data_IF_455847082892
#
_entry.id   IF_455847082892
#
_cell.length_a   1.000
_cell.length_b   1.000
_cell.length_c   1.000
_cell.angle_alpha   90.00
_cell.angle_beta   90.00
_cell.angle_gamma   90.00
#
_symmetry.space_group_name_H-M   'P 1'
#
loop_
_entity.id
_entity.type
_entity.pdbx_description
1 polymer ?
#
# COMPACT_ATOMS: atom_id res chain seq x y z
N UNK A 1 -2.29 -1.32 2.47
CA UNK A 1 -1.79 -2.83 1.57
C UNK A 1 -1.74 -4.26 2.74
N UNK A 2 -2.53 -4.86 3.08
CA UNK A 2 -2.30 -6.28 4.00
C UNK A 2 -0.73 -7.18 3.01
N UNK A 3 0.26 -7.27 3.79
CA UNK A 3 1.13 -8.33 2.90
C UNK A 3 1.67 -9.81 4.68
N UNK A 4 1.80 -10.92 4.00
CA UNK A 4 2.75 -11.55 4.54
C UNK A 4 3.58 -11.75 4.19
N UNK A 5 4.88 -11.28 4.80
CA UNK A 5 6.17 -11.08 4.36
C UNK A 5 6.73 -12.38 5.28
N UNK A 6 7.60 -13.38 4.48
CA UNK A 6 8.29 -15.09 4.97
C UNK A 6 9.34 -14.80 4.58
N UNK A 7 10.06 -15.41 5.38
CA UNK A 7 11.29 -16.01 5.00
C UNK A 7 12.03 -17.25 4.89
N UNK A 8 12.80 -17.94 3.67
CA UNK A 8 13.60 -19.06 3.26
C UNK A 8 14.51 -19.34 4.40
N UNK A 9 14.96 -18.69 5.31
CA UNK A 9 16.03 -18.65 6.29
C UNK A 9 15.43 -19.14 7.23
N UNK A 10 16.34 -20.42 7.89
CA UNK A 10 16.40 -20.51 9.22
C UNK A 10 16.04 -19.90 10.53
N UNK A 11 17.07 -18.69 10.23
CA UNK A 11 17.35 -17.56 10.95
C UNK A 11 16.73 -16.48 11.16
N UNK A 12 15.59 -16.59 9.75
CA UNK A 12 14.74 -15.23 9.84
C UNK A 12 15.43 -14.29 8.33
N UNK A 13 15.27 -13.16 8.45
CA UNK A 13 15.90 -12.06 7.40
C UNK A 13 15.57 -10.52 7.68
N UNK A 14 16.09 -9.72 7.65
CA UNK A 14 16.19 -8.53 8.23
C UNK A 14 15.80 -7.72 6.90
N UNK A 15 14.65 -6.66 6.87
CA UNK A 15 14.93 -5.95 5.46
C UNK A 15 15.04 -4.56 6.44
N UNK A 16 16.34 -3.81 5.49
CA UNK A 16 16.56 -2.64 5.76
C UNK A 16 14.81 -1.62 5.28
N UNK A 17 14.73 -1.97 4.51
CA UNK A 17 13.60 -1.12 3.62
C UNK A 17 12.39 -1.77 2.71
N UNK A 18 11.87 -1.36 2.75
CA UNK A 18 10.44 -1.44 1.62
C UNK A 18 9.74 -0.58 1.17
N UNK A 19 9.80 -0.63 -0.07
CA UNK A 19 8.63 0.14 -1.06
C UNK A 19 8.46 -0.28 -2.02
N UNK A 20 7.11 0.41 -2.47
CA UNK A 20 6.36 0.03 -4.03
C UNK A 20 7.26 0.55 -5.10
N UNK A 21 7.14 0.00 -6.30
CA UNK A 21 7.33 0.48 -7.36
C UNK A 21 5.88 0.25 -7.93
N UNK A 22 5.51 1.51 -8.57
CA UNK A 22 3.86 1.78 -9.01
C UNK A 22 4.54 2.22 -10.52
N UNK A 23 3.97 1.32 -11.83
CA UNK A 23 3.94 1.39 -13.08
C UNK A 23 2.94 1.78 -13.80
N UNK A 24 2.82 2.94 -14.24
CA UNK A 24 1.43 2.97 -15.56
C UNK A 24 2.26 3.58 -16.90
N UNK A 25 1.84 3.02 -17.84
CA UNK A 25 2.71 3.14 -18.83
C UNK A 25 3.84 2.66 -19.11
N UNK A 26 4.76 3.42 -19.55
CA UNK A 26 6.08 4.66 -19.10
C UNK A 26 6.67 5.19 -18.10
N UNK A 27 5.50 5.72 -17.17
CA UNK A 27 6.02 6.32 -16.05
C UNK A 27 5.84 5.35 -14.91
N UNK A 28 6.74 5.20 -13.85
CA UNK A 28 7.11 5.01 -12.71
C UNK A 28 7.14 6.00 -11.61
N UNK A 29 6.77 5.76 -10.45
CA UNK A 29 6.51 6.39 -9.26
C UNK A 29 7.33 5.67 -7.81
N UNK A 30 7.60 5.56 -7.16
CA UNK A 30 8.05 4.89 -5.71
C UNK A 30 7.46 5.81 -4.47
N UNK A 31 7.03 4.26 -3.86
CA UNK A 31 6.48 5.14 -2.57
C UNK A 31 7.34 4.34 -1.75
N UNK A 32 8.44 4.63 -0.99
CA UNK A 32 9.57 4.45 -0.10
C UNK A 32 9.56 5.33 1.12
N UNK A 33 7.65 5.73 1.59
CA UNK A 33 7.79 6.06 3.16
C UNK A 33 6.87 5.31 3.40
N UNK A 34 7.04 4.20 4.52
CA UNK A 34 6.04 2.94 5.07
C UNK A 34 6.14 3.10 6.14
N UNK A 35 5.14 2.55 7.06
CA UNK A 35 4.45 2.37 8.38
C UNK A 35 3.86 1.16 8.37
N UNK A 36 3.82 0.53 9.26
CA UNK A 36 3.00 -0.67 9.72
C UNK A 36 2.47 -0.22 10.70
N UNK A 37 1.20 -1.54 11.03
CA UNK A 37 0.22 -1.55 11.76
C UNK A 37 -1.10 -1.21 11.66
N UNK A 38 -2.48 -0.76 12.34
CA UNK A 38 -4.00 -0.67 11.97
C UNK A 38 -4.23 0.11 12.61
N UNK A 39 -4.16 0.45 13.84
CA UNK A 39 -4.85 2.11 14.53
C UNK A 39 -2.98 3.11 15.16
N UNK A 40 -2.15 2.21 15.38
CA UNK A 40 -0.75 2.66 15.94
C UNK A 40 0.21 2.34 15.11
N UNK A 41 0.30 3.21 13.76
CA UNK A 41 1.52 3.12 12.64
C UNK A 41 2.82 3.19 13.42
N UNK A 42 3.76 2.36 13.60
CA UNK A 42 5.14 2.37 13.73
C UNK A 42 5.76 2.96 12.39
N UNK A 43 6.65 4.00 12.15
CA UNK A 43 7.61 3.97 10.97
C UNK A 43 8.62 2.94 10.91
N UNK A 44 8.92 2.54 9.31
CA UNK A 44 9.44 1.13 9.07
C UNK A 44 10.93 1.64 8.91
N UNK A 45 11.23 1.47 9.81
CA UNK A 45 13.12 1.92 9.41
C UNK A 45 13.50 0.53 9.96
N UNK A 46 12.80 -0.83 9.41
CA UNK A 46 13.63 -1.82 9.30
C UNK A 46 12.78 -3.44 10.00
N UNK A 47 12.38 -3.91 9.14
CA UNK A 47 11.81 -5.48 9.61
C UNK A 47 12.23 -6.57 9.80
N UNK A 48 12.80 -7.64 10.29
CA UNK A 48 12.77 -8.10 11.10
C UNK A 48 11.67 -9.32 10.47
N UNK A 49 12.18 -10.42 9.62
CA UNK A 49 11.12 -11.47 8.92
C UNK A 49 11.67 -12.85 9.35
N UNK A 50 10.53 -13.50 10.31
CA UNK A 50 11.09 -14.80 10.70
C UNK A 50 10.83 -15.97 10.00
N UNK A 51 11.73 -17.16 9.89
CA UNK A 51 11.03 -18.38 9.11
C UNK A 51 9.43 -18.33 8.91
N UNK A 52 8.95 -18.35 10.07
CA UNK A 52 7.04 -18.17 10.05
C UNK A 52 6.55 -17.15 9.40
N UNK A 53 7.18 -16.35 9.09
CA UNK A 53 7.02 -14.87 8.51
C UNK A 53 5.89 -13.55 9.36
N UNK A 54 5.16 -12.76 9.15
CA UNK A 54 4.73 -11.95 9.55
C UNK A 54 3.56 -11.23 9.01
N UNK A 55 2.58 -11.43 9.09
CA UNK A 55 1.11 -11.03 8.20
C UNK A 55 0.87 -9.60 9.36
N UNK A 56 1.34 -7.88 8.39
CA UNK A 56 0.70 -6.51 9.09
C UNK A 56 0.69 -6.37 7.99
N UNK A 57 -0.41 -4.70 7.89
CA UNK A 57 -0.62 -3.42 7.53
C UNK A 57 0.48 -3.53 6.93
N UNK A 58 1.27 -2.46 5.93
CA UNK A 58 1.95 -2.01 5.05
C UNK A 58 1.26 -0.81 4.95
N UNK A 59 1.27 0.58 5.10
CA UNK A 59 1.02 1.84 4.91
C UNK A 59 2.43 1.91 3.88
N UNK A 60 1.88 2.75 2.73
CA UNK A 60 3.26 3.24 1.69
C UNK A 60 2.78 4.98 1.18
N UNK A 61 3.70 5.45 1.37
CA UNK A 61 3.30 6.90 0.22
C UNK A 61 4.51 7.26 0.09
N UNK A 62 3.63 8.39 -1.00
CA UNK A 62 5.51 9.02 -1.77
C UNK A 62 5.95 9.91 -0.80
N UNK A 63 7.34 9.65 -1.07
CA UNK A 63 8.71 10.74 0.22
C UNK A 63 8.33 12.25 -0.10
N UNK A 64 7.44 12.70 -1.28
CA UNK A 64 6.99 13.83 -0.85
C UNK A 64 5.50 14.00 -0.42
N UNK A 65 5.25 14.51 0.57
CA UNK A 65 3.57 14.56 0.64
C UNK A 65 3.25 15.55 0.26
N UNK A 66 3.43 16.82 -0.35
CA UNK A 66 2.94 17.83 -0.92
C UNK A 66 2.72 16.95 -2.51
N UNK A 67 3.61 16.19 -3.14
CA UNK A 67 3.04 15.79 -4.64
C UNK A 67 1.59 14.88 -4.01
N UNK A 68 0.69 15.42 -4.75
CA UNK A 68 -0.51 14.13 -4.69
C UNK A 68 -0.31 13.56 -6.24
N UNK A 69 0.00 12.29 -5.77
CA UNK A 69 -0.25 11.01 -6.70
C UNK A 69 -1.56 10.85 -6.95
N UNK A 70 -1.70 11.14 -7.92
CA UNK A 70 -3.54 11.11 -8.72
C UNK A 70 -2.97 9.65 -9.14
N UNK A 71 -4.46 8.71 -9.34
CA UNK A 71 -4.25 7.84 -10.20
C UNK A 71 -5.47 7.81 -11.24
N UNK A 72 -5.05 7.25 -12.57
CA UNK A 72 -5.66 7.55 -13.80
C UNK A 72 -6.75 5.93 -13.77
N UNK A 73 -7.50 5.84 -14.68
CA UNK A 73 -7.91 4.67 -15.39
C UNK A 73 -6.91 3.70 -15.90
N UNK A 74 -6.98 2.50 -15.69
CA UNK A 74 -5.80 1.55 -16.49
C UNK A 74 -5.28 0.45 -15.48
N UNK A 75 -4.24 0.20 -16.33
CA UNK A 75 -3.31 -1.12 -15.74
C UNK A 75 -2.14 -0.65 -14.77
N UNK A 76 -2.08 -1.11 -13.96
CA UNK A 76 -0.74 -0.55 -13.04
C UNK A 76 0.19 -2.05 -12.84
N UNK A 77 1.18 -2.03 -12.67
CA UNK A 77 1.81 -3.38 -12.06
C UNK A 77 2.33 -2.43 -10.92
N UNK A 78 1.88 -2.93 -9.85
CA UNK A 78 2.52 -2.66 -8.36
C UNK A 78 3.34 -3.81 -8.13
N UNK A 79 4.52 -3.35 -7.50
CA UNK A 79 6.06 -4.30 -7.17
C UNK A 79 6.20 -3.82 -5.56
N UNK A 80 6.18 -4.66 -4.97
CA UNK A 80 7.32 -4.38 -3.74
C UNK A 80 8.62 -4.90 -3.52
N UNK A 81 9.29 -3.85 -3.41
CA UNK A 81 10.28 -4.28 -3.64
C UNK A 81 11.13 -4.59 -1.74
N UNK A 82 12.02 -4.87 -1.60
CA UNK A 82 13.13 -4.79 -0.35
C UNK A 82 14.69 -4.78 -0.75
N UNK A 83 14.74 -4.40 0.11
CA UNK A 83 16.55 -3.80 0.65
C UNK A 83 16.62 -4.80 1.64
N UNK A 84 17.43 -5.87 1.19
CA UNK A 84 17.57 -7.33 2.78
C UNK A 84 19.21 -6.69 3.01
N UNK A 85 18.95 -7.19 4.22
CA UNK A 85 20.28 -6.81 5.08
C UNK A 85 21.33 -7.75 4.51
N UNK A 86 22.59 -7.05 4.24
CA UNK A 86 23.92 -7.88 3.67
C UNK A 86 23.36 -7.94 1.78
N UNK A 87 22.75 -7.52 1.51
CA UNK A 87 22.68 -7.96 0.22
C UNK A 87 22.85 -6.37 -0.65
N UNK A 88 23.44 -6.34 -1.25
CA UNK A 88 23.80 -5.27 -2.55
C UNK A 88 22.53 -5.06 -2.95
N UNK A 89 22.36 -5.92 -3.60
CA UNK A 89 20.71 -6.17 -4.86
C UNK A 89 19.27 -5.93 -4.50
N UNK A 90 18.71 -4.99 -4.62
CA UNK A 90 17.57 -5.23 -4.29
C UNK A 90 16.59 -6.30 -4.32
N UNK A 91 15.68 -6.80 -3.82
CA UNK A 91 15.16 -7.89 -3.87
C UNK A 91 13.49 -7.60 -4.29
N UNK A 92 13.03 -7.75 -5.72
CA UNK A 92 11.37 -7.98 -5.75
C UNK A 92 11.09 -8.81 -4.94
N UNK A 93 10.15 -8.60 -4.27
CA UNK A 93 9.33 -9.76 -3.05
C UNK A 93 8.27 -10.47 -4.32
N UNK A 94 7.42 -9.23 -4.68
CA UNK A 94 6.35 -9.63 -5.39
C UNK A 94 5.91 -8.45 -6.54
N UNK A 95 4.94 -9.08 -7.22
CA UNK A 95 4.75 -7.75 -8.63
C UNK A 95 2.71 -8.50 -9.12
N UNK A 96 2.43 -7.18 -8.83
CA UNK A 96 0.79 -7.58 -9.75
C UNK A 96 0.36 -7.19 -10.24
N UNK A 97 -0.49 -6.96 -11.16
CA UNK A 97 -1.30 -6.12 -12.20
C UNK A 97 -2.33 -5.63 -11.20
N UNK A 98 -2.97 -4.45 -11.22
CA UNK A 98 -3.96 -3.79 -10.51
C UNK A 98 -4.62 -2.92 -11.84
N UNK A 99 -5.83 -3.04 -11.83
CA UNK A 99 -7.19 -2.74 -12.98
C UNK A 99 -7.90 -1.41 -12.29
N UNK A 100 -6.99 -0.05 -12.70
CA UNK A 100 -8.16 0.73 -12.08
C UNK A 100 -9.50 1.07 -12.86
N UNK A 101 -10.61 0.57 -12.31
CA UNK A 101 -11.51 1.36 -12.93
C UNK A 101 -11.69 2.19 -13.70
N UNK A 102 -12.40 2.72 -15.04
CA UNK A 102 -12.77 4.33 -15.47
C UNK A 102 -13.58 4.66 -14.14
N UNK A 103 -14.01 6.00 -14.13
CA UNK A 103 -14.56 6.80 -12.91
C UNK A 103 -14.43 6.60 -11.66
N UNK A 104 -13.18 5.50 -11.39
CA UNK A 104 -12.86 4.96 -9.84
C UNK A 104 -12.25 6.40 -9.31
N UNK A 105 -11.72 7.44 -10.11
CA UNK A 105 -10.91 8.69 -9.69
C UNK A 105 -11.95 9.86 -10.18
N UNK A 106 -13.36 9.72 -10.21
CA UNK A 106 -13.97 11.07 -10.21
C UNK A 106 -13.88 12.43 -10.21
N UNK A 107 -14.56 13.34 -10.51
CA UNK A 107 -14.77 14.82 -9.96
C UNK A 107 -15.39 15.04 -8.78
N UNK A 108 -16.16 13.56 -7.75
CA UNK A 108 -16.56 13.40 -6.69
C UNK A 108 -15.89 12.43 -5.38
N UNK A 109 -14.40 12.48 -6.08
CA UNK A 109 -13.35 11.90 -5.23
C UNK A 109 -12.83 13.19 -3.84
N UNK A 110 -13.99 12.46 -2.95
CA UNK A 110 -13.98 13.46 -1.40
C UNK A 110 -12.85 12.24 -0.40
N UNK A 111 -12.11 13.28 0.28
CA UNK A 111 -10.95 12.34 1.17
C UNK A 111 -11.61 11.55 1.74
N UNK A 112 -12.70 11.06 1.74
CA UNK A 112 -13.67 10.03 2.68
C UNK A 112 -13.72 8.26 1.25
N UNK A 113 -13.79 9.07 0.40
CA UNK A 113 -13.55 7.95 -0.87
C UNK A 113 -12.46 7.03 -1.37
N UNK A 114 -11.96 6.08 -0.99
CA UNK A 114 -11.08 4.91 -1.49
C UNK A 114 -11.23 4.11 -2.41
N UNK A 115 -10.16 3.90 -3.30
CA UNK A 115 -10.47 2.38 -4.12
C UNK A 115 -10.10 1.09 -2.83
N UNK A 116 -10.72 0.06 -3.00
CA UNK A 116 -10.52 -1.43 -2.43
C UNK A 116 -9.73 -2.17 -3.52
N UNK A 117 -8.81 -3.20 -2.81
CA UNK A 117 -8.81 -3.81 -3.77
C UNK A 117 -8.82 -5.32 -3.25
N UNK A 118 -9.22 -6.05 -3.01
CA UNK A 118 -10.34 -7.29 -2.87
C UNK A 118 -9.33 -8.35 -3.37
N UNK A 119 -8.74 -9.48 -2.95
CA UNK A 119 -8.15 -10.57 -3.70
C UNK A 119 -10.03 -11.46 -3.88
N UNK A 120 -10.07 -11.93 -5.04
CA UNK A 120 -10.79 -13.31 -5.32
C UNK A 120 -10.29 -14.38 -5.83
N UNK A 121 -10.38 -14.70 -5.04
CA UNK A 121 -9.70 -16.27 -4.74
C UNK A 121 -10.26 -17.41 -6.01
N UNK A 122 -11.63 -17.21 -6.37
CA UNK A 122 -11.59 -17.62 -7.96
C UNK A 122 -11.18 -17.29 -8.87
N UNK A 123 -10.83 -16.20 -9.42
CA UNK A 123 -10.19 -15.34 -10.30
C UNK A 123 -8.77 -15.04 -10.37
N UNK A 124 -8.34 -15.30 -9.07
CA UNK A 124 -7.00 -15.07 -8.81
C UNK A 124 -6.74 -13.85 -9.24
N UNK A 125 -7.12 -13.29 -8.86
CA UNK A 125 -7.07 -11.37 -8.72
C UNK A 125 -7.72 -10.57 -7.85
N UNK A 126 -6.79 -9.19 -7.62
CA UNK A 126 -7.65 -8.27 -7.33
C UNK A 126 -9.06 -7.86 -8.35
N UNK A 127 -9.75 -7.63 -7.10
CA UNK A 127 -10.99 -6.82 -7.83
C UNK A 127 -11.59 -5.09 -6.98
N UNK A 128 -11.22 -3.91 -7.99
CA UNK A 128 -11.67 -2.81 -7.17
C UNK A 128 -13.16 -2.66 -6.56
N UNK A 129 -13.28 -1.99 -5.69
CA UNK A 129 -14.14 -1.53 -5.02
C UNK A 129 -14.00 -0.29 -4.99
N UNK A 130 -14.68 0.90 -5.35
CA UNK A 130 -14.72 2.17 -4.66
C UNK A 130 -15.74 2.44 -3.87
N UNK A 131 -15.25 2.41 -2.66
CA UNK A 131 -16.29 3.01 -1.72
C UNK A 131 -16.06 4.16 -0.84
N UNK A 132 -17.19 4.82 -0.37
CA UNK A 132 -17.20 6.06 0.45
C UNK A 132 -16.96 5.56 1.63
N UNK A 133 -16.25 6.44 2.96
CA UNK A 133 -16.20 5.98 4.72
C UNK A 133 -17.54 6.37 4.88
N UNK A 134 -18.62 5.60 5.38
CA UNK A 134 -19.56 6.68 5.89
C UNK A 134 -18.54 7.64 7.01
N UNK A 135 -19.37 8.79 7.22
CA UNK A 135 -18.95 9.84 7.80
C UNK A 135 -18.77 9.78 9.56
N UNK A 136 -17.41 10.30 10.17
CA UNK A 136 -17.82 10.34 11.64
C UNK A 136 -18.96 11.65 11.37
N UNK A 137 -20.09 11.57 12.26
CA UNK A 137 -21.04 12.85 12.60
C UNK A 137 -20.39 13.86 12.30
N UNK A 138 -20.37 15.23 11.92
CA UNK A 138 -20.05 16.47 11.86
C UNK A 138 -20.07 17.00 13.32
N UNK A 139 -19.13 17.50 14.09
CA UNK A 139 -19.00 17.83 15.50
C UNK A 139 -20.33 18.75 15.74
N UNK A 140 -21.30 18.11 16.26
CA UNK A 140 -22.45 19.58 16.78
C UNK A 140 -21.75 20.59 16.94
N UNK A 141 -22.48 21.93 16.27
CA UNK A 141 -21.55 23.14 17.27
C UNK A 141 -22.28 23.04 18.55
N UNK A 142 -21.33 23.70 19.41
CA UNK A 142 -21.82 24.02 20.81
C UNK A 142 -23.04 24.81 20.77
N UNK A 143 -24.19 24.67 20.98
CA UNK A 143 -24.94 25.97 21.31
C UNK A 143 -23.89 26.80 22.67
N UNK A 144 -23.63 27.85 22.19
CA UNK A 144 -23.50 29.12 22.78
C UNK A 144 -25.31 29.24 23.52
N UNK A 145 -24.56 29.58 25.24
CA UNK A 145 -25.33 30.22 25.68
C UNK A 145 -25.58 31.76 25.86
#
# INVERSE_FOLDING_TARGET
MRALLFSTGKRGRVAESLFLRVHHGEQQTEFSFWDMGDKDLVRGSGLFVPETGIATNHHFNPLDADELFLFQPGIYSIELVAKLLGRRKLTSLWRIPLQIPDGAFGDDITPDTAVFFNWSAETGRYVASVESRPGQPPNSPALGN
#
